data_IF_847580265483
#
_entry.id   IF_847580265483
#
_cell.length_a   1.000
_cell.length_b   1.000
_cell.length_c   1.000
_cell.angle_alpha   90.00
_cell.angle_beta   90.00
_cell.angle_gamma   90.00
#
_symmetry.space_group_name_H-M   'P 1'
#
loop_
_entity.id
_entity.type
_entity.pdbx_description
1 polymer ?
#
# COMPACT_ATOMS: atom_id res chain seq x y z
N UNK A 1 14.19 -57.08 25.24
CA UNK A 1 12.94 -56.12 24.38
C UNK A 1 13.75 -54.77 23.91
N UNK A 2 15.58 -54.84 23.80
CA UNK A 2 15.93 -53.16 23.04
C UNK A 2 16.09 -53.30 22.22
N UNK A 3 16.26 -54.77 21.36
CA UNK A 3 15.81 -54.80 19.72
C UNK A 3 14.91 -54.11 18.90
N UNK A 4 13.60 -55.17 20.04
CA UNK A 4 12.60 -54.30 19.76
C UNK A 4 11.81 -52.36 19.26
N UNK A 5 12.41 -52.17 21.08
CA UNK A 5 12.37 -51.09 20.67
C UNK A 5 13.16 -49.72 19.61
N UNK A 6 14.09 -50.65 19.49
CA UNK A 6 15.16 -50.21 18.71
C UNK A 6 14.30 -50.26 16.95
N UNK A 7 13.78 -51.46 16.45
CA UNK A 7 13.37 -51.19 15.48
C UNK A 7 11.76 -50.59 15.07
N UNK A 8 11.35 -50.41 16.44
CA UNK A 8 10.18 -49.67 16.42
C UNK A 8 10.44 -47.70 16.41
N UNK A 9 11.57 -47.31 17.18
CA UNK A 9 12.19 -46.31 16.54
C UNK A 9 12.54 -45.77 15.72
N UNK A 10 13.19 -46.85 14.78
CA UNK A 10 13.55 -46.45 13.41
C UNK A 10 12.16 -46.42 12.67
N UNK A 11 11.28 -47.64 12.44
CA UNK A 11 10.18 -47.32 12.06
C UNK A 11 9.88 -45.66 12.48
N UNK A 12 9.41 -45.74 13.04
CA UNK A 12 8.44 -43.79 13.53
C UNK A 12 9.55 -42.43 13.03
N UNK A 13 11.15 -43.09 12.73
CA UNK A 13 11.95 -41.93 12.14
C UNK A 13 11.64 -42.22 11.00
N UNK A 14 11.34 -43.01 10.19
CA UNK A 14 11.33 -43.41 8.71
C UNK A 14 9.29 -42.38 8.29
N UNK A 15 8.82 -42.67 8.93
CA UNK A 15 7.65 -42.32 8.92
C UNK A 15 7.29 -40.55 9.01
N UNK A 16 8.16 -40.19 10.60
CA UNK A 16 8.22 -38.91 10.11
C UNK A 16 9.33 -38.08 9.22
N UNK A 17 10.21 -38.87 8.74
CA UNK A 17 10.67 -38.70 7.28
C UNK A 17 9.83 -38.43 6.08
N UNK A 18 8.95 -39.37 6.03
CA UNK A 18 8.21 -39.04 5.01
C UNK A 18 6.99 -38.33 5.27
N UNK A 19 6.50 -37.90 6.46
CA UNK A 19 5.32 -37.21 6.68
C UNK A 19 6.36 -35.80 6.35
N UNK A 20 7.62 -35.06 6.93
CA UNK A 20 8.36 -34.52 6.50
C UNK A 20 8.32 -33.86 5.20
N UNK A 21 8.72 -34.48 4.39
CA UNK A 21 9.26 -34.74 3.04
C UNK A 21 7.31 -34.51 2.06
N UNK A 22 6.35 -35.18 2.62
CA UNK A 22 4.87 -34.75 2.22
C UNK A 22 4.58 -33.25 2.50
N UNK A 23 4.74 -32.99 3.85
CA UNK A 23 4.32 -31.34 4.46
C UNK A 23 5.04 -30.23 3.06
N UNK A 24 6.42 -30.82 2.90
CA UNK A 24 7.69 -29.44 1.83
C UNK A 24 6.52 -29.99 0.55
N UNK A 25 6.53 -31.02 0.09
CA UNK A 25 6.05 -31.13 -1.21
C UNK A 25 4.40 -30.88 -1.61
N UNK A 26 3.80 -30.62 -0.07
CA UNK A 26 2.46 -29.66 -0.33
C UNK A 26 2.99 -28.67 -0.01
N UNK A 27 3.59 -27.83 0.72
CA UNK A 27 4.33 -26.60 -0.10
C UNK A 27 4.81 -26.59 -0.89
N UNK A 28 4.09 -26.48 -2.13
CA UNK A 28 4.52 -26.28 -3.17
C UNK A 28 4.94 -24.92 -3.11
N UNK A 29 6.24 -23.91 -4.28
CA UNK A 29 6.39 -22.54 -5.16
C UNK A 29 5.15 -22.04 -5.75
N UNK A 30 4.41 -21.38 -4.90
CA UNK A 30 3.93 -20.62 -6.58
C UNK A 30 1.95 -20.69 -6.29
N UNK A 31 1.37 -21.07 -4.93
CA UNK A 31 0.18 -20.67 -4.89
C UNK A 31 0.86 -19.76 -4.00
N UNK A 32 0.12 -18.15 -4.59
CA UNK A 32 0.22 -17.24 -4.49
C UNK A 32 -1.40 -17.31 -3.32
N UNK A 33 -1.04 -17.38 -2.24
CA UNK A 33 -2.80 -17.88 -1.38
C UNK A 33 -2.97 -16.40 -1.44
N UNK A 34 -4.90 -16.27 -1.32
CA UNK A 34 -5.55 -15.26 -1.29
C UNK A 34 -4.99 -14.01 -0.43
N UNK A 35 -3.92 -14.23 0.61
CA UNK A 35 -3.37 -13.57 1.20
C UNK A 35 -2.68 -12.66 0.69
N UNK A 36 -1.49 -13.30 -0.01
CA UNK A 36 -0.45 -12.55 -0.63
C UNK A 36 -1.28 -11.47 -1.83
N UNK A 37 -1.93 -12.09 -2.64
CA UNK A 37 -2.44 -11.37 -3.73
C UNK A 37 -3.46 -9.65 -2.92
N UNK A 38 -4.11 -9.71 -1.76
CA UNK A 38 -4.22 -8.80 -1.36
C UNK A 38 -3.50 -7.97 -0.75
N UNK A 39 -2.64 -8.67 0.12
CA UNK A 39 -1.62 -7.34 0.25
C UNK A 39 -0.65 -7.05 -0.76
N UNK A 40 -0.65 -7.85 -1.56
CA UNK A 40 0.02 -6.91 -2.86
C UNK A 40 -1.00 -5.90 -3.51
N UNK A 41 -2.56 -5.85 -3.93
CA UNK A 41 -3.38 -5.12 -3.92
C UNK A 41 -3.45 -3.62 -3.10
N UNK A 42 -3.30 -4.08 -2.07
CA UNK A 42 -3.02 -2.79 -0.94
C UNK A 42 -1.90 -2.50 -1.09
N UNK A 43 -0.67 -2.92 -1.20
CA UNK A 43 -0.09 -2.01 -1.37
C UNK A 43 0.48 -0.98 -2.81
N UNK A 44 -0.32 -1.54 -3.63
CA UNK A 44 -0.66 -0.94 -4.61
C UNK A 44 -1.49 0.41 -4.60
N UNK A 45 -2.59 0.19 -3.53
CA UNK A 45 -3.75 1.26 -3.61
C UNK A 45 -2.94 2.09 -2.90
N UNK A 46 -1.80 1.68 -2.10
CA UNK A 46 -1.31 2.64 -1.43
C UNK A 46 -0.07 3.56 -1.80
N UNK A 47 0.32 3.22 -2.73
CA UNK A 47 1.20 3.89 -3.62
C UNK A 47 0.52 4.47 -4.63
N UNK A 48 -0.09 4.39 -5.29
CA UNK A 48 -1.35 4.84 -5.91
C UNK A 48 -1.70 6.16 -5.32
N UNK A 49 -2.19 6.08 -3.99
CA UNK A 49 -2.98 7.27 -3.38
C UNK A 49 -1.80 7.88 -2.90
N UNK A 50 -0.38 8.09 -2.59
CA UNK A 50 0.72 8.36 -2.35
C UNK A 50 0.63 9.64 -3.08
N UNK A 51 0.73 8.82 -4.63
CA UNK A 51 0.88 9.91 -5.88
C UNK A 51 0.09 11.01 -6.04
N UNK A 52 -1.10 10.82 -5.88
CA UNK A 52 -2.71 11.42 -5.77
C UNK A 52 -2.48 12.53 -5.06
N UNK A 53 -1.85 12.10 -3.93
CA UNK A 53 -1.72 13.31 -2.78
C UNK A 53 -0.55 13.82 -2.66
N UNK A 54 0.40 13.52 -3.63
CA UNK A 54 1.60 14.59 -3.59
C UNK A 54 0.95 15.45 -5.28
N UNK A 55 -0.15 15.18 -5.92
CA UNK A 55 -0.18 15.61 -6.39
C UNK A 55 -1.26 16.79 -6.23
N UNK A 56 -2.04 16.30 -5.38
CA UNK A 56 -3.20 17.42 -4.80
C UNK A 56 -2.56 18.53 -3.88
N UNK A 57 -1.42 18.46 -3.35
CA UNK A 57 -0.50 19.56 -2.53
C UNK A 57 0.52 19.98 -3.77
N UNK A 58 0.49 19.68 -4.72
CA UNK A 58 0.97 20.43 -5.91
C UNK A 58 0.10 21.92 -6.71
N UNK A 59 -1.14 21.28 -6.57
CA UNK A 59 -2.26 21.45 -7.42
C UNK A 59 -2.68 22.49 -6.08
N UNK A 60 -2.91 22.86 -5.27
CA UNK A 60 -3.35 23.05 -3.88
C UNK A 60 -2.48 24.57 -4.04
N UNK A 61 -1.09 24.18 -3.94
CA UNK A 61 -0.05 25.07 -3.63
C UNK A 61 0.17 26.19 -5.01
N UNK A 62 0.03 25.41 -6.20
CA UNK A 62 0.14 26.48 -7.31
C UNK A 62 -1.52 27.14 -7.27
N UNK A 63 -2.22 26.26 -7.13
CA UNK A 63 -3.85 27.47 -7.05
C UNK A 63 -4.20 28.58 -5.83
N UNK A 64 -3.08 28.60 -4.91
CA UNK A 64 -3.04 29.53 -3.81
C UNK A 64 -1.96 30.30 -4.15
N UNK A 65 -1.38 30.36 -5.55
CA UNK A 65 0.19 31.28 -5.90
C UNK A 65 1.30 31.03 -5.14
N UNK A 66 1.47 29.82 -4.24
CA UNK A 66 2.67 29.11 -3.57
C UNK A 66 3.46 28.64 -5.00
N UNK A 67 4.61 28.75 -4.30
CA UNK A 67 5.48 27.99 -5.26
C UNK A 67 5.62 26.14 -4.60
N UNK A 68 5.31 25.43 -5.38
CA UNK A 68 5.19 23.94 -4.99
C UNK A 68 6.40 23.22 -4.94
N UNK A 69 6.52 22.31 -3.99
CA UNK A 69 7.77 21.60 -3.55
C UNK A 69 8.02 20.13 -4.90
N UNK A 70 8.41 20.94 -5.99
CA UNK A 70 9.03 19.60 -6.90
C UNK A 70 9.79 18.59 -6.74
N UNK A 71 10.46 18.59 -5.49
CA UNK A 71 10.92 17.25 -5.35
C UNK A 71 10.35 16.21 -5.12
N UNK A 72 8.83 16.11 -4.58
CA UNK A 72 7.92 15.36 -4.42
C UNK A 72 7.41 14.38 -5.65
N UNK A 73 7.18 15.29 -6.41
CA UNK A 73 7.07 14.89 -7.62
C UNK A 73 7.96 14.29 -8.46
N UNK A 74 9.20 14.62 -8.26
CA UNK A 74 10.57 13.75 -8.97
C UNK A 74 10.57 12.39 -8.01
N UNK A 75 9.97 12.09 -7.42
CA UNK A 75 9.99 10.59 -6.78
C UNK A 75 10.67 10.41 -5.65
N UNK A 76 11.40 11.68 -5.30
CA UNK A 76 12.56 11.49 -4.80
C UNK A 76 12.72 10.79 -2.97
N UNK A 77 11.26 10.72 -2.56
CA UNK A 77 10.62 10.43 -1.23
C UNK A 77 10.17 9.12 -1.33
N UNK A 78 9.53 8.64 -2.67
CA UNK A 78 8.53 7.29 -2.80
C UNK A 78 9.41 6.00 -1.90
N UNK A 79 10.51 6.09 -2.30
CA UNK A 79 11.15 4.29 -1.54
C UNK A 79 11.41 3.98 -0.94
N UNK A 80 11.23 5.17 0.79
CA UNK A 80 11.36 4.98 2.00
C UNK A 80 10.13 4.10 2.70
N UNK A 81 8.99 4.29 1.83
CA UNK A 81 7.55 4.13 2.29
C UNK A 81 7.14 2.79 2.24
N UNK A 82 7.52 2.39 0.90
CA UNK A 82 7.43 1.03 0.72
C UNK A 82 7.61 -0.34 1.56
N UNK A 83 8.84 -0.12 1.87
CA UNK A 83 9.31 -1.23 2.96
C UNK A 83 8.87 -1.54 4.22
N UNK A 84 8.20 -0.57 4.37
CA UNK A 84 7.50 -0.44 5.53
C UNK A 84 6.20 -0.74 5.79
N UNK A 85 5.35 -0.70 4.56
CA UNK A 85 3.92 -1.22 4.42
C UNK A 85 3.78 -2.57 3.97
N UNK A 86 4.94 -3.32 3.51
CA UNK A 86 4.92 -4.58 3.43
C UNK A 86 4.81 -5.88 4.63
N UNK A 87 5.22 -4.55 5.30
CA UNK A 87 4.97 -5.88 7.24
C UNK A 87 3.64 -5.63 7.74
N UNK A 88 2.54 -5.21 6.76
CA UNK A 88 1.26 -5.46 7.99
C UNK A 88 0.78 -6.27 6.82
N UNK A 89 0.28 -7.41 7.10
CA UNK A 89 -0.14 -8.52 6.39
C UNK A 89 -1.46 -8.56 7.45
N UNK A 90 -2.74 -8.55 6.29
CA UNK A 90 -4.10 -8.78 6.52
C UNK A 90 -5.15 -7.66 6.83
N UNK A 91 -5.62 -8.10 7.99
CA UNK A 91 -6.83 -6.59 8.33
C UNK A 91 -6.56 -5.61 8.72
N UNK A 92 -5.48 -5.48 9.19
CA UNK A 92 -4.59 -3.97 9.28
C UNK A 92 -4.13 -3.58 8.69
N UNK A 93 -3.62 -4.02 7.41
CA UNK A 93 -3.31 -3.28 5.88
C UNK A 93 -4.55 -2.86 5.20
N UNK A 94 -5.77 -3.14 5.44
CA UNK A 94 -7.05 -2.74 5.03
C UNK A 94 -7.51 -1.60 5.61
N UNK A 95 -7.95 -1.96 7.13
CA UNK A 95 -7.63 -0.52 8.11
C UNK A 95 -6.84 0.99 7.38
N UNK A 96 -5.53 0.58 7.27
CA UNK A 96 -4.33 1.33 7.11
C UNK A 96 -5.11 1.80 5.51
N UNK A 97 -5.24 1.07 4.45
CA UNK A 97 -5.88 2.04 3.36
C UNK A 97 -6.58 2.63 3.13
N UNK A 98 -8.03 2.08 3.92
CA UNK A 98 -9.07 2.41 4.31
C UNK A 98 -9.19 3.87 4.84
N UNK A 99 -8.28 4.14 5.95
CA UNK A 99 -7.98 5.91 6.58
C UNK A 99 -7.01 6.23 5.51
N UNK A 100 -6.00 5.99 5.06
CA UNK A 100 -5.94 6.60 3.89
C UNK A 100 -6.59 7.32 2.64
N UNK A 101 -7.75 6.44 2.11
CA UNK A 101 -8.19 6.88 0.89
C UNK A 101 -9.38 7.77 1.86
N UNK A 102 -9.93 7.36 2.85
CA UNK A 102 -10.33 8.75 3.40
C UNK A 102 -9.60 10.15 3.34
N UNK A 103 -8.46 10.09 4.21
CA UNK A 103 -8.00 11.34 3.88
C UNK A 103 -7.81 11.67 2.35
N UNK A 104 -6.92 11.22 1.74
CA UNK A 104 -6.72 11.67 0.71
C UNK A 104 -8.62 12.34 -0.55
N UNK A 105 -9.68 11.61 0.02
CA UNK A 105 -10.87 12.23 -0.10
C UNK A 105 -10.98 13.62 0.18
N UNK A 106 -10.95 13.62 1.65
CA UNK A 106 -11.05 14.71 2.28
C UNK A 106 -9.68 15.96 1.44
N UNK A 107 -8.61 15.63 1.43
CA UNK A 107 -7.81 16.52 0.48
C UNK A 107 -7.86 17.01 -1.07
N UNK A 108 -8.94 16.04 -1.64
CA UNK A 108 -9.54 16.38 -2.83
C UNK A 108 -10.89 17.41 -2.96
N UNK A 109 -11.25 17.22 -1.62
CA UNK A 109 -12.49 18.19 -1.26
C UNK A 109 -12.16 19.39 -1.08
N UNK A 110 -10.60 19.50 -0.50
CA UNK A 110 -10.22 20.62 0.09
C UNK A 110 -9.81 21.52 -1.15
N UNK A 111 -8.71 20.58 -2.18
CA UNK A 111 -8.37 21.14 -3.37
C UNK A 111 -9.57 21.87 -4.18
N UNK A 112 -10.62 21.09 -4.21
CA UNK A 112 -12.04 21.65 -5.08
C UNK A 112 -12.37 22.85 -4.70
N UNK A 113 -12.09 23.21 -3.61
CA UNK A 113 -12.66 24.36 -2.59
C UNK A 113 -11.92 25.41 -3.13
N UNK A 114 -10.98 25.67 -2.73
CA UNK A 114 -9.41 26.33 -3.10
C UNK A 114 -9.66 26.72 -4.88
N UNK A 115 -9.87 25.41 -5.94
CA UNK A 115 -10.23 25.77 -6.71
C UNK A 115 -11.03 26.75 -7.95
N UNK A 116 -12.49 26.11 -6.87
CA UNK A 116 -13.49 27.23 -6.58
C UNK A 116 -13.62 27.98 -6.48
N UNK A 117 -13.09 29.14 -5.16
CA UNK A 117 -12.90 29.68 -4.97
C UNK A 117 -11.28 30.75 -5.87
N UNK A 118 -10.23 30.45 -6.23
CA UNK A 118 -9.73 31.08 -7.55
C UNK A 118 -10.74 31.29 -8.24
N UNK A 119 -11.46 30.44 -9.34
CA UNK A 119 -12.14 30.35 -10.72
C UNK A 119 -13.07 31.49 -10.23
N UNK A 120 -13.71 31.68 -8.84
CA UNK A 120 -14.78 32.56 -8.74
C UNK A 120 -14.42 34.16 -8.90
N UNK A 121 -12.97 34.29 -8.22
CA UNK A 121 -12.17 35.27 -8.07
C UNK A 121 -11.58 35.67 -9.16
N UNK A 122 -11.03 34.98 -10.19
CA UNK A 122 -10.44 35.37 -11.51
C UNK A 122 -11.89 35.58 -12.77
N UNK A 123 -13.00 35.38 -12.37
CA UNK A 123 -14.58 35.55 -13.11
C UNK A 123 -14.60 36.99 -12.40
N UNK A 124 -15.03 37.03 -11.36
CA UNK A 124 -14.78 38.40 -10.51
C UNK A 124 -13.83 39.51 -11.18
N UNK A 125 -12.59 39.46 -10.91
CA UNK A 125 -11.71 40.28 -11.75
C UNK A 125 -11.08 40.70 -12.99
N UNK A 126 -11.94 39.86 -13.78
CA UNK A 126 -11.89 39.52 -15.30
C UNK A 126 -13.16 40.50 -15.45
N UNK A 127 -13.93 41.18 -14.72
CA UNK A 127 -14.71 42.24 -15.32
C UNK A 127 -14.80 43.42 -14.73
N UNK A 128 -13.28 44.19 -14.33
CA UNK A 128 -12.82 45.11 -14.73
C UNK A 128 -11.48 45.32 -15.74
N UNK A 129 -12.10 45.20 -17.24
CA UNK A 129 -11.43 46.26 -18.05
C UNK A 129 -11.14 45.03 -19.17
N UNK A 130 -12.59 46.07 -20.00
CA UNK A 130 -12.14 46.96 -21.51
C UNK A 130 -13.14 48.08 -21.48
#
# INVERSE_FOLDING_TARGET
>A
STQQLTAEKEGLFSRCLELQERLEGAAGPGDEGPGEVVAEVVAELCAAQREMRVLCDVMTARAQGRQPDLSQLLGLHSAVTAAEEASSTGAGAWAATRSRACRLRADVEALRAVVADRCAQDVGDNCITQ
#
